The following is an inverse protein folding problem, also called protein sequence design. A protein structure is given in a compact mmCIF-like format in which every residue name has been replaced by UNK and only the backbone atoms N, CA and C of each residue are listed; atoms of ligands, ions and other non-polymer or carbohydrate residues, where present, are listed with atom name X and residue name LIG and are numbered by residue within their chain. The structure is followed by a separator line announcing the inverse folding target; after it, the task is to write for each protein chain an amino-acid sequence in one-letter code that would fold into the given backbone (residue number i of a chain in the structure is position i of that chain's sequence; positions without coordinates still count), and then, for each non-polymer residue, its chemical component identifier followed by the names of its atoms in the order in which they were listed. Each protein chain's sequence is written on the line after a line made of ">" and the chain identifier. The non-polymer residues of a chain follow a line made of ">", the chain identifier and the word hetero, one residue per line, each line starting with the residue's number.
data_IF_047644742167
#
_entry.id   IF_047644742167
#
_cell.length_a   1.000
_cell.length_b   1.000
_cell.length_c   1.000
_cell.angle_alpha   90.00
_cell.angle_beta   90.00
_cell.angle_gamma   90.00
#
_symmetry.space_group_name_H-M   'P 1'
#
loop_
_entity.id
_entity.type
_entity.pdbx_description
1 polymer ?
#
# COMPACT_ATOMS: atom_id res chain seq x y z
N UNK A 1 -7.47 14.23 -46.76
CA UNK A 1 -7.82 12.52 -46.78
C UNK A 1 -6.66 12.31 -46.00
N UNK A 2 -5.64 12.32 -45.01
CA UNK A 2 -4.80 11.78 -44.21
C UNK A 2 -5.07 12.53 -42.71
N UNK A 3 -5.20 13.77 -42.73
CA UNK A 3 -6.17 13.96 -41.12
C UNK A 3 -6.69 13.51 -40.09
N UNK A 4 -8.06 13.32 -41.07
CA UNK A 4 -8.94 11.69 -40.43
C UNK A 4 -9.00 10.60 -40.51
N UNK A 5 -7.54 10.04 -40.68
CA UNK A 5 -7.46 9.10 -40.36
C UNK A 5 -6.22 8.79 -39.04
N UNK A 6 -5.60 9.88 -38.86
CA UNK A 6 -4.95 10.04 -37.36
C UNK A 6 -5.96 10.44 -36.20
N UNK A 7 -6.44 11.32 -36.58
CA UNK A 7 -7.64 11.74 -35.29
C UNK A 7 -8.41 10.19 -35.00
N UNK A 8 -8.86 8.78 -35.78
CA UNK A 8 -9.44 8.20 -35.73
C UNK A 8 -8.44 7.25 -34.63
N UNK A 9 -7.26 7.29 -35.31
CA UNK A 9 -5.92 6.53 -34.77
C UNK A 9 -6.03 6.92 -33.03
N UNK A 10 -5.51 8.07 -32.92
CA UNK A 10 -5.54 8.70 -31.78
C UNK A 10 -6.42 8.20 -30.73
N UNK A 11 -8.05 8.28 -31.20
CA UNK A 11 -9.07 8.04 -30.31
C UNK A 11 -9.43 6.52 -29.83
N UNK A 12 -8.85 5.61 -31.00
CA UNK A 12 -8.59 4.43 -30.33
C UNK A 12 -8.01 4.06 -29.64
N UNK A 13 -6.79 4.96 -29.68
CA UNK A 13 -5.69 4.68 -28.66
C UNK A 13 -5.85 5.29 -27.37
N UNK A 14 -6.88 6.20 -27.04
CA UNK A 14 -7.20 6.83 -26.03
C UNK A 14 -8.42 5.77 -25.43
N UNK A 15 -9.17 5.49 -25.91
CA UNK A 15 -10.32 4.63 -26.00
C UNK A 15 -9.52 2.85 -25.06
N UNK A 16 -8.81 2.89 -25.74
CA UNK A 16 -7.81 1.20 -25.47
C UNK A 16 -7.30 2.13 -23.77
N UNK A 17 -6.64 3.01 -23.74
CA UNK A 17 -5.70 3.31 -22.52
C UNK A 17 -6.80 3.54 -21.47
N UNK A 18 -7.99 4.16 -21.79
CA UNK A 18 -8.75 4.38 -21.27
C UNK A 18 -9.40 3.14 -20.70
N UNK A 19 -9.66 2.32 -21.34
CA UNK A 19 -10.56 0.69 -21.11
C UNK A 19 -9.13 -0.32 -20.09
N UNK A 20 -7.88 -0.18 -20.20
CA UNK A 20 -7.02 -0.63 -19.19
C UNK A 20 -6.72 0.11 -18.00
N UNK A 21 -7.18 1.05 -17.72
CA UNK A 21 -7.06 1.92 -16.59
C UNK A 21 -7.97 1.63 -15.76
N UNK A 22 -9.35 0.74 -16.36
CA UNK A 22 -10.35 0.54 -15.66
C UNK A 22 -10.46 -0.95 -14.79
N UNK A 23 -9.60 -1.09 -14.35
CA UNK A 23 -9.83 -2.21 -12.96
C UNK A 23 -8.82 -1.74 -12.05
N UNK A 24 -8.97 -0.89 -11.15
CA UNK A 24 -8.06 -0.38 -10.17
C UNK A 24 -8.03 -1.80 -8.96
N UNK A 25 -8.66 -2.71 -8.90
CA UNK A 25 -8.78 -3.66 -8.16
C UNK A 25 -7.89 -5.27 -8.84
N UNK A 26 -7.51 -5.11 -10.11
CA UNK A 26 -7.23 -5.99 -10.78
C UNK A 26 -5.80 -6.94 -9.79
N UNK A 27 -4.87 -5.72 -9.05
CA UNK A 27 -3.97 -6.43 -8.45
C UNK A 27 -4.98 -7.25 -6.57
N UNK A 28 -5.52 -6.49 -6.48
CA UNK A 28 -6.10 -7.43 -5.41
C UNK A 28 -7.13 -8.40 -5.78
N UNK A 29 -7.49 -8.90 -7.04
CA UNK A 29 -8.15 -9.98 -7.30
C UNK A 29 -7.17 -10.99 -7.37
N UNK A 30 -5.60 -10.85 -8.41
CA UNK A 30 -5.07 -11.58 -8.52
C UNK A 30 -4.62 -12.35 -7.37
N UNK A 31 -3.76 -11.17 -6.64
CA UNK A 31 -3.40 -11.52 -5.05
C UNK A 31 -3.94 -12.37 -4.04
N UNK A 32 -5.49 -12.36 -4.12
CA UNK A 32 -6.08 -13.00 -3.55
C UNK A 32 -6.37 -14.28 -3.99
N UNK A 33 -6.20 -14.53 -5.38
CA UNK A 33 -6.59 -15.53 -6.05
C UNK A 33 -5.48 -16.63 -6.13
N UNK A 34 -3.71 -15.92 -5.78
CA UNK A 34 -3.39 -16.58 -5.29
C UNK A 34 -3.18 -17.01 -4.14
N UNK A 35 -3.56 -16.26 -2.87
CA UNK A 35 -3.41 -16.50 -1.72
C UNK A 35 -4.56 -17.69 -1.28
N UNK A 36 -6.10 -17.57 -2.02
CA UNK A 36 -6.68 -19.05 -1.85
C UNK A 36 -6.20 -20.17 -2.42
N UNK A 37 -5.53 -19.85 -3.83
CA UNK A 37 -4.70 -21.43 -3.98
C UNK A 37 -3.91 -21.94 -3.08
N UNK A 38 -3.32 -20.71 -2.72
CA UNK A 38 -1.71 -21.36 -1.20
C UNK A 38 -2.22 -21.36 0.11
N UNK A 39 -3.50 -21.14 0.14
CA UNK A 39 -3.89 -21.70 0.97
C UNK A 39 -5.41 -23.20 1.23
N UNK A 40 -5.53 -23.14 -0.24
CA UNK A 40 -5.95 -24.40 -0.11
C UNK A 40 -5.02 -25.36 -0.12
N UNK A 41 -3.99 -25.18 -0.77
CA UNK A 41 -2.52 -26.30 -1.10
C UNK A 41 -1.90 -26.44 0.61
N UNK A 42 -1.76 -25.29 1.15
CA UNK A 42 -1.62 -25.10 2.62
C UNK A 42 -2.30 -26.41 3.49
N UNK A 43 -3.72 -26.21 3.55
CA UNK A 43 -4.73 -27.44 4.15
C UNK A 43 -4.51 -28.63 3.41
N UNK A 44 -3.99 -28.87 2.18
CA UNK A 44 -4.14 -30.25 1.55
C UNK A 44 -2.87 -31.01 2.18
N UNK A 45 -1.82 -29.86 2.15
CA UNK A 45 -0.49 -30.68 2.53
C UNK A 45 -0.54 -30.60 4.22
N UNK A 46 -1.19 -29.97 4.56
CA UNK A 46 -1.62 -30.57 6.57
C UNK A 46 -2.34 -31.36 7.04
N UNK A 47 -3.39 -31.91 5.97
CA UNK A 47 -3.97 -33.36 5.75
C UNK A 47 -3.00 -34.25 5.52
N UNK A 48 -2.12 -34.36 4.44
CA UNK A 48 -1.28 -35.30 4.31
C UNK A 48 -0.48 -35.81 5.71
N UNK A 49 0.35 -34.44 6.15
CA UNK A 49 1.28 -34.45 7.15
C UNK A 49 -0.46 -35.17 8.69
N UNK A 50 -0.82 -34.90 8.80
CA UNK A 50 -1.85 -35.44 9.86
C UNK A 50 -2.28 -36.61 9.76
N UNK A 51 -2.57 -37.33 8.36
CA UNK A 51 -2.74 -38.66 8.08
C UNK A 51 -1.32 -39.23 8.52
N UNK A 52 -0.59 -38.71 8.18
CA UNK A 52 0.90 -39.85 8.60
C UNK A 52 1.28 -39.73 9.88
N UNK A 53 0.87 -38.45 10.77
CA UNK A 53 1.00 -38.33 12.44
C UNK A 53 -0.12 -39.85 12.47
N UNK A 54 -1.32 -39.33 12.24
CA UNK A 54 -2.49 -40.95 13.25
C UNK A 54 -1.59 -42.00 12.85
N UNK A 55 -1.43 -42.36 11.63
CA UNK A 55 -0.55 -43.60 11.35
C UNK A 55 0.43 -43.88 12.75
N UNK A 56 1.76 -43.02 12.46
CA UNK A 56 3.07 -43.66 12.75
C UNK A 56 2.22 -43.79 15.07
N UNK A 57 1.02 -42.76 15.35
CA UNK A 57 0.69 -42.83 16.52
C UNK A 57 -0.43 -44.23 16.63
N UNK A 58 -0.73 -44.83 15.62
CA UNK A 58 -1.72 -45.95 15.76
C UNK A 58 -3.04 -45.49 16.15
N UNK A 59 -3.40 -44.07 15.54
CA UNK A 59 -4.69 -43.52 15.92
C UNK A 59 -5.62 -43.43 14.86
N UNK A 60 -7.11 -43.09 15.61
CA UNK A 60 -7.78 -43.09 14.30
C UNK A 60 -8.04 -41.68 13.44
N UNK A 61 -7.83 -41.72 11.55
CA UNK A 61 -7.82 -40.44 11.30
C UNK A 61 -9.56 -39.92 11.42
N UNK A 62 -9.62 -38.89 11.67
CA UNK A 62 -10.80 -38.46 12.51
C UNK A 62 -10.94 -37.34 11.18
N UNK A 63 -11.81 -36.40 10.59
CA UNK A 63 -11.87 -35.30 10.38
C UNK A 63 -12.16 -33.84 10.99
N UNK A 64 -12.90 -34.21 11.97
CA UNK A 64 -12.84 -32.71 13.58
C UNK A 64 -11.46 -32.73 13.88
N UNK A 65 -10.97 -34.12 14.26
CA UNK A 65 -9.60 -33.81 14.41
C UNK A 65 -8.47 -33.16 13.79
N UNK A 66 -8.60 -33.35 12.66
CA UNK A 66 -7.76 -32.57 11.22
C UNK A 66 -8.59 -30.90 11.12
N UNK A 67 -9.35 -31.11 11.23
CA UNK A 67 -9.85 -29.57 11.10
C UNK A 67 -9.78 -28.51 12.22
N UNK A 68 -9.69 -29.36 13.65
CA UNK A 68 -9.18 -28.82 14.92
C UNK A 68 -7.79 -28.02 14.71
N UNK A 69 -6.96 -29.29 14.61
CA UNK A 69 -5.40 -29.02 14.33
C UNK A 69 -4.92 -28.42 13.32
N UNK A 70 -5.54 -28.71 12.32
CA UNK A 70 -5.31 -27.63 10.94
C UNK A 70 -5.21 -26.14 11.63
N UNK A 71 -6.89 -25.92 11.54
CA UNK A 71 -7.48 -24.66 12.31
C UNK A 71 -6.09 -23.52 13.31
N UNK A 72 -5.97 -24.40 14.53
CA UNK A 72 -5.43 -24.08 15.51
C UNK A 72 -4.15 -23.86 14.86
N UNK A 73 -3.01 -24.60 14.04
CA UNK A 73 -2.19 -24.21 13.48
C UNK A 73 -1.96 -22.99 12.25
N UNK A 74 -3.03 -22.73 11.75
CA UNK A 74 -3.02 -21.56 10.63
C UNK A 74 -3.37 -20.78 12.12
N UNK A 75 -3.87 -20.75 12.75
CA UNK A 75 -4.25 -19.27 13.60
C UNK A 75 -3.33 -19.11 14.83
N UNK A 76 -2.44 -19.86 15.07
CA UNK A 76 -1.45 -19.79 15.49
C UNK A 76 0.17 -19.10 14.74
N UNK A 77 0.06 -19.62 13.80
CA UNK A 77 0.60 -19.08 12.35
C UNK A 77 0.22 -17.48 11.89
N UNK A 78 -0.98 -17.13 11.86
CA UNK A 78 -1.35 -16.29 12.06
C UNK A 78 -1.44 -15.00 13.12
N UNK A 79 -1.59 -15.62 14.15
CA UNK A 79 -1.16 -14.77 15.05
C UNK A 79 0.21 -14.12 15.57
N UNK A 80 1.33 -15.23 15.38
CA UNK A 80 2.76 -14.87 14.90
C UNK A 80 3.23 -13.46 14.17
N UNK A 81 2.47 -14.31 13.29
CA UNK A 81 3.16 -13.19 11.76
C UNK A 81 2.14 -12.01 11.86
N UNK A 82 1.35 -11.98 12.61
CA UNK A 82 0.38 -10.48 13.03
C UNK A 82 1.04 -9.99 13.83
N UNK A 83 1.73 -10.51 15.00
CA UNK A 83 1.95 -9.99 16.09
C UNK A 83 3.54 -9.03 15.43
N UNK A 84 4.61 -9.97 14.94
CA UNK A 84 5.62 -9.50 13.89
C UNK A 84 5.67 -8.01 13.02
N UNK A 85 4.57 -8.43 12.56
CA UNK A 85 3.88 -7.05 11.37
C UNK A 85 3.73 -5.73 12.94
N UNK A 86 3.18 -6.04 13.37
CA UNK A 86 2.79 -4.89 13.91
C UNK A 86 3.54 -4.51 15.19
N UNK A 87 4.33 -5.38 15.49
CA UNK A 87 6.03 -4.83 16.05
C UNK A 87 6.89 -4.16 14.95
N UNK A 88 7.22 -4.54 14.07
CA UNK A 88 7.76 -3.74 12.71
C UNK A 88 7.38 -2.81 12.56
N UNK A 89 5.86 -2.54 12.66
CA UNK A 89 5.63 -1.43 12.00
C UNK A 89 5.48 -0.45 13.11
N UNK A 90 4.96 -0.76 14.66
CA UNK A 90 4.97 -0.04 15.38
C UNK A 90 6.20 0.09 16.04
N UNK A 91 7.34 -0.09 16.07
CA UNK A 91 8.90 -0.22 16.31
C UNK A 91 9.08 0.81 15.03
N UNK A 92 9.25 0.35 14.15
CA UNK A 92 10.01 1.22 12.85
C UNK A 92 8.64 3.26 12.71
N UNK A 93 7.45 2.97 12.84
CA UNK A 93 7.04 4.18 13.19
C UNK A 93 7.79 4.53 14.52
N UNK A 94 7.54 4.30 15.67
CA UNK A 94 8.70 4.77 17.11
C UNK A 94 9.84 5.11 16.62
N UNK A 95 10.93 4.23 15.98
CA UNK A 95 12.38 5.14 15.59
C UNK A 95 12.04 5.49 15.02
N UNK A 96 11.39 6.02 13.70
CA UNK A 96 11.40 7.25 12.33
C UNK A 96 10.48 8.26 13.63
N UNK A 97 9.60 7.94 14.57
CA UNK A 97 9.53 9.51 15.50
C UNK A 97 10.20 9.82 16.38
N UNK A 98 10.55 9.12 17.33
CA UNK A 98 12.08 9.58 17.99
C UNK A 98 12.75 10.16 17.16
N UNK A 99 13.83 9.43 16.43
CA UNK A 99 14.76 9.34 15.78
C UNK A 99 14.62 10.29 14.77
N UNK A 100 13.48 10.51 14.07
CA UNK A 100 13.58 11.90 13.08
C UNK A 100 13.74 13.27 13.64
N UNK A 101 14.69 13.90 13.63
CA UNK A 101 14.84 15.21 13.59
C UNK A 101 14.17 16.31 12.58
N UNK A 102 13.65 15.24 11.60
CA UNK A 102 13.08 16.02 10.12
C UNK A 102 11.66 16.16 10.72
N UNK A 103 11.12 15.88 11.36
CA UNK A 103 9.67 16.14 11.95
C UNK A 103 9.25 17.69 12.49
N UNK A 104 10.09 17.91 13.20
CA UNK A 104 10.93 19.18 13.70
C UNK A 104 11.11 20.45 13.18
N UNK A 105 12.04 19.94 12.48
CA UNK A 105 12.98 20.67 10.99
C UNK A 105 12.42 21.05 10.34
N UNK A 106 11.11 20.03 9.93
CA UNK A 106 10.43 20.47 8.55
C UNK A 106 9.27 21.39 8.76
N UNK A 107 8.69 20.94 10.20
CA UNK A 107 7.63 22.11 10.34
C UNK A 107 8.51 24.08 10.62
N UNK A 108 9.57 23.63 11.45
CA UNK A 108 9.73 25.31 11.31
C UNK A 108 10.75 25.98 10.06
N UNK A 109 11.25 25.23 9.09
CA UNK A 109 11.61 25.07 8.07
C UNK A 109 10.77 25.70 7.24
N UNK A 110 9.29 24.92 7.51
CA UNK A 110 8.24 25.42 6.23
C UNK A 110 7.62 26.73 7.06
N UNK A 111 7.86 26.79 8.09
CA UNK A 111 7.26 28.15 8.84
C UNK A 111 8.15 29.51 8.68
N UNK A 112 9.99 28.94 8.21
CA UNK A 112 10.97 29.94 7.94
C UNK A 112 10.24 30.78 6.33
N UNK A 113 10.20 29.78 5.89
CA UNK A 113 9.86 29.67 3.94
C UNK A 113 8.47 30.02 3.74
N UNK A 114 7.60 30.09 4.56
CA UNK A 114 6.34 30.80 4.78
C UNK A 114 6.32 32.46 4.60
N UNK A 115 7.41 32.72 5.61
CA UNK A 115 7.75 33.83 6.63
C UNK A 115 8.46 35.12 5.03
N UNK A 116 9.49 34.03 4.73
CA UNK A 116 10.43 34.28 3.53
C UNK A 116 9.71 35.02 2.26
N UNK A 117 8.66 33.99 2.31
CA UNK A 117 7.58 33.97 0.66
C UNK A 117 6.68 35.43 1.09
N UNK A 118 6.14 35.36 2.13
CA UNK A 118 5.41 36.73 2.89
C UNK A 118 6.05 38.02 2.81
N UNK A 119 7.29 38.19 3.72
CA UNK A 119 8.14 39.27 2.93
C UNK A 119 8.53 39.75 1.61
N UNK A 120 8.70 38.74 0.87
CA UNK A 120 9.29 39.19 0.13
C UNK A 120 8.31 39.58 -1.92
N UNK A 121 6.77 39.01 -0.99
CA UNK A 121 5.17 39.23 -1.80
C UNK A 121 5.25 40.66 -0.95
N UNK A 122 5.39 41.22 -0.07
CA UNK A 122 5.26 42.22 0.65
C UNK A 122 5.95 43.23 -0.08
N UNK A 123 7.77 43.29 -0.44
CA UNK A 123 8.37 44.17 -0.69
C UNK A 123 8.42 44.40 -2.10
N UNK A 124 7.76 43.13 -3.05
CA UNK A 124 7.26 43.09 -4.45
C UNK A 124 6.02 44.25 -4.60
N UNK A 125 4.72 43.74 -3.73
CA UNK A 125 3.82 44.81 -3.44
C UNK A 125 4.32 46.27 -3.61
N UNK A 126 5.24 46.85 -2.40
CA UNK A 126 5.67 47.90 -2.15
C UNK A 126 6.03 48.63 -3.44
N UNK A 127 6.50 47.72 -4.12
CA UNK A 127 7.58 48.40 -5.60
C UNK A 127 6.75 48.58 -6.63
N UNK A 128 5.83 47.72 -6.79
CA UNK A 128 4.42 48.01 -7.43
C UNK A 128 3.73 49.36 -7.48
N UNK A 129 3.33 49.81 -6.02
CA UNK A 129 2.44 51.12 -5.68
C UNK A 129 3.72 51.95 -5.62
N UNK A 130 5.01 52.08 -5.77
CA UNK A 130 6.06 52.84 -5.81
C UNK A 130 5.69 53.75 -7.36
N UNK A 131 6.30 52.46 -8.26
CA UNK A 131 5.78 52.79 -9.56
C UNK A 131 4.72 52.93 -10.10
N UNK A 132 3.69 52.75 -9.33
CA UNK A 132 2.44 53.50 -9.97
C UNK A 132 2.35 55.02 -9.31
N UNK A 133 2.61 55.20 -8.69
CA UNK A 133 2.97 56.30 -8.09
C UNK A 133 3.53 57.17 -8.99
N UNK A 134 4.74 57.07 -9.17
CA UNK A 134 5.76 57.81 -10.00
C UNK A 134 5.10 58.16 -11.72
N UNK A 135 4.72 57.00 -11.97
CA UNK A 135 3.79 56.88 -13.45
C UNK A 135 2.40 57.84 -13.46
N UNK A 136 1.93 58.60 -12.05
CA UNK A 136 1.15 59.46 -11.90
C UNK A 136 1.61 60.88 -12.10
#
# INVERSE_FOLDING_TARGET
>A
MAESSNKKASSIRRLLLTKLQKNRRGFLWVTLGFFLISLAAHWVFAWFAYVQEQIEHNQAIELTGYFNQTLRDTMENWQSEFLQLMWQVAGLSFLLYVGSPQSKESSERIEEKIDLIMKRLQERNLDQEEKRQIAR
#
